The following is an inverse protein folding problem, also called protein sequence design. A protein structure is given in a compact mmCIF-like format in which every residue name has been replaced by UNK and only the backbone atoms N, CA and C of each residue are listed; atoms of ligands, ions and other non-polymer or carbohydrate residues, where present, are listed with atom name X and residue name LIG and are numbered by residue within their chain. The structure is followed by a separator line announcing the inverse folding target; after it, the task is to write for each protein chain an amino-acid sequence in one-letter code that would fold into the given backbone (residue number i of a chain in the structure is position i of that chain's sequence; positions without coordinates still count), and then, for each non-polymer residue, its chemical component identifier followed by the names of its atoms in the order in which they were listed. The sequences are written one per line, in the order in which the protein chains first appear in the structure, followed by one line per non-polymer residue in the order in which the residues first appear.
data_IF_914289563350
#
_entry.id   IF_914289563350
#
_cell.length_a   1.000
_cell.length_b   1.000
_cell.length_c   1.000
_cell.angle_alpha   90.00
_cell.angle_beta   90.00
_cell.angle_gamma   90.00
#
_symmetry.space_group_name_H-M   'P 1'
#
loop_
_entity.id
_entity.type
_entity.pdbx_description
1 polymer ?
#
# COMPACT_ATOMS: atom_id res chain seq x y z
N UNK A 1 -17.86 10.93 -10.41
CA UNK A 1 -16.90 9.84 -11.52
C UNK A 1 -15.62 10.93 -11.50
N UNK A 2 -15.22 11.43 -10.54
CA UNK A 2 -14.25 12.20 -10.38
C UNK A 2 -13.03 12.18 -9.20
N UNK A 3 -12.66 11.10 -8.85
CA UNK A 3 -11.22 10.77 -7.84
C UNK A 3 -10.44 9.73 -8.23
N UNK A 4 -10.21 9.73 -9.66
CA UNK A 4 -9.38 8.24 -9.57
C UNK A 4 -8.16 9.18 -10.59
N UNK A 5 -8.23 10.53 -10.68
CA UNK A 5 -6.86 10.81 -10.96
C UNK A 5 -5.75 11.11 -9.99
N UNK A 6 -5.81 11.31 -8.93
CA UNK A 6 -5.17 11.54 -7.33
C UNK A 6 -4.74 9.87 -6.82
N UNK A 7 -4.95 8.89 -7.07
CA UNK A 7 -4.20 7.60 -6.90
C UNK A 7 -3.04 7.19 -7.87
N UNK A 8 -3.43 7.50 -9.05
CA UNK A 8 -2.34 7.38 -10.30
C UNK A 8 -1.29 8.23 -10.19
N UNK A 9 -1.75 9.76 -9.87
CA UNK A 9 -0.24 10.93 -9.98
C UNK A 9 0.37 10.37 -8.20
N UNK A 10 -0.07 9.94 -7.45
CA UNK A 10 0.53 10.14 -6.23
C UNK A 10 1.76 8.85 -6.23
N UNK A 11 1.17 7.31 -6.65
CA UNK A 11 2.12 6.23 -7.41
C UNK A 11 3.37 6.54 -8.27
N UNK A 12 2.98 7.19 -9.52
CA UNK A 12 3.99 8.18 -10.37
C UNK A 12 4.89 8.65 -9.78
N UNK A 13 4.16 9.67 -8.55
CA UNK A 13 5.25 10.79 -7.98
C UNK A 13 6.30 10.08 -6.85
N UNK A 14 5.64 8.83 -6.32
CA UNK A 14 6.53 7.98 -5.64
C UNK A 14 7.76 7.15 -6.07
N UNK A 15 7.10 6.55 -6.76
CA UNK A 15 8.09 5.81 -7.92
C UNK A 15 9.09 6.98 -8.99
N UNK A 16 8.47 7.99 -9.35
CA UNK A 16 9.74 9.33 -9.97
C UNK A 16 11.11 9.43 -8.72
N UNK A 17 10.61 9.90 -7.51
CA UNK A 17 10.99 10.07 -6.53
C UNK A 17 11.91 8.82 -5.96
N UNK A 18 11.62 7.68 -5.94
CA UNK A 18 12.35 6.53 -5.51
C UNK A 18 13.25 6.24 -6.18
N UNK A 19 13.24 6.15 -7.87
CA UNK A 19 13.83 6.14 -8.77
C UNK A 19 14.79 7.56 -9.07
N UNK A 20 14.52 8.49 -8.54
CA UNK A 20 15.54 9.78 -8.11
C UNK A 20 16.37 9.70 -7.00
N UNK A 21 15.94 9.12 -5.74
CA UNK A 21 16.88 8.51 -4.47
C UNK A 21 17.52 7.26 -4.69
N UNK A 22 17.28 6.24 -5.56
CA UNK A 22 18.11 4.88 -6.01
C UNK A 22 18.87 5.23 -6.42
N UNK A 23 19.17 6.43 -7.27
CA UNK A 23 20.34 6.48 -8.56
C UNK A 23 21.31 6.97 -7.61
N UNK A 24 21.69 7.35 -6.37
CA UNK A 24 22.98 7.49 -5.84
C UNK A 24 23.38 6.39 -5.29
N UNK A 25 22.61 5.52 -4.90
CA UNK A 25 22.96 3.91 -4.19
C UNK A 25 23.22 3.19 -5.45
N UNK A 26 23.11 2.87 -6.76
CA UNK A 26 23.99 2.61 -7.33
C UNK A 26 25.26 2.19 -7.88
N UNK A 27 26.16 1.28 -7.74
CA UNK A 27 27.54 1.20 -7.76
C UNK A 27 28.28 1.05 -9.62
N UNK A 28 27.57 2.31 -10.24
CA UNK A 28 27.60 2.16 -11.71
C UNK A 28 28.75 1.78 -11.95
N UNK A 29 30.18 1.98 -11.47
CA UNK A 29 31.37 1.61 -12.19
C UNK A 29 31.37 -0.20 -12.02
N UNK A 30 30.65 -1.22 -11.81
CA UNK A 30 30.95 -2.52 -11.64
C UNK A 30 29.85 -3.05 -12.59
N UNK A 31 29.04 -2.36 -12.92
CA UNK A 31 27.96 -3.09 -13.51
C UNK A 31 27.35 -2.86 -15.21
N UNK A 32 28.39 -2.20 -15.78
CA UNK A 32 27.83 -1.48 -17.22
C UNK A 32 27.65 -2.45 -18.15
N UNK A 33 28.01 -3.74 -17.82
CA UNK A 33 27.94 -4.29 -19.11
C UNK A 33 26.83 -5.99 -18.71
N UNK A 34 26.17 -5.67 -17.39
CA UNK A 34 25.01 -6.72 -17.04
C UNK A 34 23.71 -6.39 -17.52
N UNK A 35 23.67 -4.96 -17.69
CA UNK A 35 21.99 -4.24 -18.04
C UNK A 35 21.70 -4.50 -19.03
N UNK A 36 22.15 -5.14 -19.84
CA UNK A 36 21.64 -5.23 -21.75
C UNK A 36 21.48 -7.14 -21.41
N UNK A 37 21.59 -7.55 -19.94
CA UNK A 37 21.29 -9.20 -20.73
C UNK A 37 20.00 -9.55 -20.44
N UNK A 38 19.34 -9.87 -21.61
CA UNK A 38 17.66 -9.95 -21.98
C UNK A 38 17.39 -10.46 -21.04
N UNK A 39 17.98 -12.00 -19.86
CA UNK A 39 17.75 -12.26 -18.70
C UNK A 39 16.83 -11.93 -17.60
N UNK A 40 17.94 -10.62 -17.36
CA UNK A 40 17.91 -9.62 -16.02
C UNK A 40 16.79 -8.93 -16.92
N UNK A 41 16.50 -8.55 -18.14
CA UNK A 41 15.41 -7.33 -18.62
C UNK A 41 13.98 -8.28 -18.34
N UNK A 42 14.05 -9.95 -19.05
CA UNK A 42 12.75 -10.40 -18.96
C UNK A 42 11.96 -10.75 -17.51
N UNK A 43 13.29 -10.94 -16.51
CA UNK A 43 13.02 -11.49 -15.03
C UNK A 43 12.51 -9.66 -14.10
N UNK A 44 12.90 -8.81 -14.83
CA UNK A 44 12.99 -7.40 -14.26
C UNK A 44 11.71 -6.86 -14.78
N UNK A 45 11.10 -7.20 -15.88
CA UNK A 45 9.91 -7.02 -16.23
C UNK A 45 8.77 -7.95 -16.02
N UNK A 46 9.00 -9.09 -15.89
CA UNK A 46 8.34 -10.32 -15.12
C UNK A 46 8.21 -9.74 -13.54
N UNK A 47 8.65 -9.51 -13.05
CA UNK A 47 8.59 -8.85 -11.26
C UNK A 47 8.17 -7.35 -11.41
N UNK A 48 8.10 -6.58 -12.30
CA UNK A 48 7.77 -5.76 -12.00
C UNK A 48 5.97 -5.48 -12.56
N UNK A 49 5.58 -6.33 -13.52
CA UNK A 49 4.32 -6.38 -14.21
C UNK A 49 3.88 -7.18 -12.94
N UNK A 50 4.25 -8.12 -12.59
CA UNK A 50 3.27 -9.33 -12.02
C UNK A 50 3.02 -8.66 -10.10
N UNK A 51 4.29 -8.10 -9.53
CA UNK A 51 4.40 -7.23 -8.29
C UNK A 51 3.85 -5.97 -8.42
N UNK A 52 3.69 -4.93 -9.83
CA UNK A 52 3.24 -3.84 -9.53
C UNK A 52 1.66 -3.30 -10.12
N UNK A 53 2.13 -4.37 -11.54
CA UNK A 53 0.75 -4.34 -12.70
C UNK A 53 -0.34 -4.66 -12.04
N UNK A 54 -0.27 -6.43 -11.81
CA UNK A 54 -1.37 -7.00 -11.37
C UNK A 54 -1.98 -6.56 -9.53
N UNK A 55 -1.49 -6.10 -9.27
CA UNK A 55 -1.95 -5.80 -7.45
C UNK A 55 -2.25 -4.26 -7.51
N UNK A 56 -1.83 -3.90 -8.94
CA UNK A 56 -2.62 -2.63 -8.86
C UNK A 56 -3.74 -2.65 -10.01
N UNK A 57 -3.81 -3.53 -10.76
CA UNK A 57 -5.43 -3.78 -11.77
C UNK A 57 -6.33 -4.06 -10.44
N UNK A 58 -5.64 -5.12 -9.50
CA UNK A 58 -7.05 -5.93 -8.26
C UNK A 58 -7.02 -4.81 -7.75
N UNK A 59 -6.37 -3.75 -6.93
CA UNK A 59 -6.08 -2.75 -5.88
C UNK A 59 -7.57 -1.89 -6.60
N UNK A 60 -7.31 -1.53 -7.60
CA UNK A 60 -8.58 -0.63 -8.63
C UNK A 60 -9.93 -1.43 -8.81
N UNK A 61 -9.79 -2.48 -8.92
CA UNK A 61 -11.08 -3.06 -9.32
C UNK A 61 -11.42 -3.63 -7.37
N UNK A 62 -10.62 -3.69 -6.39
CA UNK A 62 -11.30 -3.72 -5.23
C UNK A 62 -11.95 -2.50 -4.63
N UNK A 63 -11.08 -1.29 -5.11
CA UNK A 63 -11.38 0.34 -4.78
C UNK A 63 -13.11 0.40 -5.13
N UNK A 64 -13.27 -0.42 -6.33
CA UNK A 64 -14.51 0.50 -6.55
C UNK A 64 -16.08 -0.53 -6.01
N UNK A 65 -15.67 -1.29 -5.00
CA UNK A 65 -16.22 -1.88 -3.88
C UNK A 65 -16.05 -2.19 -2.46
N UNK A 66 -15.03 -1.19 -2.13
CA UNK A 66 -14.84 -1.55 -0.61
C UNK A 66 -15.26 -0.46 -0.07
N UNK A 67 -16.24 -1.07 0.83
CA UNK A 67 -16.53 -0.16 1.89
C UNK A 67 -15.53 -0.24 3.32
N UNK A 68 -15.95 0.92 4.12
CA UNK A 68 -14.93 1.39 5.08
C UNK A 68 -14.67 0.08 6.14
N UNK A 69 -15.70 -0.97 6.40
CA UNK A 69 -15.35 -2.34 6.80
C UNK A 69 -14.37 -3.43 6.20
N UNK A 70 -15.01 -3.55 5.06
CA UNK A 70 -13.82 -4.50 3.93
C UNK A 70 -12.61 -4.08 4.21
N UNK A 71 -12.18 -2.76 4.43
CA UNK A 71 -10.72 -2.02 3.96
C UNK A 71 -10.23 -2.56 5.51
N UNK A 72 -11.00 -2.48 6.53
CA UNK A 72 -10.05 -2.82 7.96
C UNK A 72 -9.85 -4.36 7.79
N UNK A 73 -10.89 -5.65 7.31
CA UNK A 73 -10.40 -6.67 7.06
C UNK A 73 -9.02 -6.92 6.27
N UNK A 74 -9.07 -6.15 5.53
CA UNK A 74 -7.53 -6.08 4.55
C UNK A 74 -6.56 -5.65 5.29
N UNK A 75 -6.79 -4.99 6.02
CA UNK A 75 -5.38 -4.39 6.75
C UNK A 75 -5.43 -5.31 7.90
N UNK A 76 -5.75 -5.64 8.42
CA UNK A 76 -5.89 -7.03 9.81
C UNK A 76 -5.08 -8.01 8.79
N UNK A 77 -5.36 -8.65 7.80
CA UNK A 77 -4.67 -9.75 7.67
C UNK A 77 -3.45 -9.33 6.55
N UNK A 78 -2.99 -8.43 6.47
CA UNK A 78 -1.67 -8.23 5.59
C UNK A 78 -0.81 -8.51 6.33
N UNK A 79 -0.26 -8.31 7.45
CA UNK A 79 0.73 -8.56 8.58
C UNK A 79 0.57 -9.95 8.72
N UNK A 80 -0.32 -10.82 8.63
CA UNK A 80 -0.56 -12.37 8.96
C UNK A 80 0.20 -13.11 7.55
N UNK A 81 -1.02 -12.87 6.05
CA UNK A 81 0.07 -12.96 5.00
C UNK A 81 1.78 -12.74 5.13
N UNK A 82 1.73 -11.55 5.30
CA UNK A 82 3.17 -11.07 5.00
C UNK A 82 4.40 -11.84 5.75
N UNK A 83 3.95 -12.18 7.51
CA UNK A 83 4.56 -13.21 8.38
C UNK A 83 4.83 -14.61 7.86
N UNK A 84 3.87 -15.15 7.22
CA UNK A 84 3.28 -16.66 6.69
C UNK A 84 4.59 -16.61 5.26
N UNK A 85 4.71 -15.74 4.76
CA UNK A 85 5.11 -15.53 3.08
C UNK A 85 6.94 -15.51 4.15
N UNK A 86 7.32 -14.54 4.76
CA UNK A 86 8.38 -13.89 5.15
C UNK A 86 8.81 -15.94 5.96
N UNK A 87 8.30 -16.41 6.98
CA UNK A 87 8.53 -17.71 7.14
C UNK A 87 9.34 -18.92 6.00
N UNK A 88 7.79 -18.82 5.77
CA UNK A 88 7.68 -19.90 3.93
C UNK A 88 8.52 -19.59 3.18
N UNK A 89 8.78 -18.45 2.54
CA UNK A 89 9.62 -18.09 1.16
C UNK A 89 11.21 -18.45 1.51
N UNK A 90 10.98 -17.49 2.81
CA UNK A 90 12.74 -17.38 3.39
C UNK A 90 13.65 -18.22 4.19
N UNK A 91 13.09 -18.94 4.79
CA UNK A 91 13.06 -20.11 5.56
C UNK A 91 14.32 -19.70 6.53
N UNK A 92 14.10 -18.28 7.21
CA UNK A 92 14.57 -17.91 8.08
C UNK A 92 14.70 -18.53 9.19
N UNK A 93 15.73 -19.00 10.29
CA UNK A 93 15.81 -19.02 11.15
C UNK A 93 15.57 -18.55 12.08
N UNK A 94 14.97 -18.60 13.21
CA UNK A 94 13.88 -17.82 14.11
C UNK A 94 15.40 -17.07 15.49
N UNK A 95 15.94 -16.61 14.78
CA UNK A 95 16.67 -16.00 16.10
C UNK A 95 16.39 -14.81 17.04
N UNK A 96 16.65 -15.11 18.23
CA UNK A 96 15.96 -14.15 19.42
C UNK A 96 15.29 -12.92 19.08
N UNK A 97 16.14 -11.90 18.01
CA UNK A 97 16.01 -10.81 17.75
C UNK A 97 14.89 -10.66 16.50
N UNK A 98 14.64 -11.43 15.81
CA UNK A 98 13.55 -11.33 14.59
C UNK A 98 12.10 -11.67 15.64
N UNK A 99 12.33 -12.08 16.61
CA UNK A 99 11.00 -12.57 17.37
C UNK A 99 10.99 -11.99 18.43
N UNK A 100 11.51 -10.76 18.77
CA UNK A 100 11.39 -9.22 19.05
C UNK A 100 10.48 -8.33 18.00
N UNK A 101 11.35 -7.96 17.04
CA UNK A 101 10.71 -7.63 15.84
C UNK A 101 9.81 -7.96 15.47
N UNK A 102 9.06 -9.31 15.31
CA UNK A 102 7.76 -9.86 15.30
C UNK A 102 7.01 -9.59 15.86
N UNK A 103 6.96 -9.63 17.56
CA UNK A 103 6.19 -9.15 18.25
C UNK A 103 5.87 -7.71 18.39
N UNK A 104 6.55 -7.08 18.26
CA UNK A 104 6.79 -5.13 18.02
C UNK A 104 5.61 -5.15 17.15
N UNK A 105 5.83 -5.62 16.20
CA UNK A 105 4.98 -4.89 14.37
C UNK A 105 4.09 -5.68 14.52
N UNK A 106 3.72 -7.04 15.07
CA UNK A 106 2.25 -7.54 15.71
C UNK A 106 1.60 -6.55 16.20
N UNK A 107 2.40 -6.32 17.77
CA UNK A 107 1.79 -5.32 18.42
C UNK A 107 1.08 -3.67 18.28
N UNK A 108 2.53 -3.32 17.29
CA UNK A 108 1.86 -2.18 16.17
C UNK A 108 0.63 -2.19 15.62
N UNK A 109 0.30 -3.36 14.68
CA UNK A 109 -0.72 -3.69 13.63
C UNK A 109 -1.77 -3.88 14.93
N UNK A 110 -1.82 -4.31 16.09
CA UNK A 110 -2.95 -4.96 17.24
C UNK A 110 -3.40 -3.20 17.85
N UNK A 111 -2.29 -2.68 18.14
CA UNK A 111 -2.72 -1.46 18.56
C UNK A 111 -3.49 -0.35 18.03
N UNK A 112 -2.94 -0.09 16.44
CA UNK A 112 -3.46 0.66 15.61
C UNK A 112 -4.96 0.29 15.32
N UNK A 113 -5.25 -0.92 14.84
CA UNK A 113 -6.60 -1.68 14.77
C UNK A 113 -7.56 -1.58 15.44
N UNK A 114 -7.16 -1.61 17.01
CA UNK A 114 -7.98 -1.39 17.71
C UNK A 114 -8.42 -0.28 18.79
N UNK A 115 -7.46 0.47 17.99
CA UNK A 115 -8.26 1.99 17.95
C UNK A 115 -9.29 2.03 16.91
N UNK A 116 -10.52 2.29 17.74
CA UNK A 116 -11.53 2.33 16.22
C UNK A 116 -11.18 3.74 15.64
N UNK A 117 -11.00 3.91 14.59
CA UNK A 117 -10.77 5.29 13.92
C UNK A 117 -12.28 6.33 14.22
N UNK A 118 -11.86 6.75 15.29
CA UNK A 118 -13.02 7.72 15.98
C UNK A 118 -12.84 9.56 16.04
N UNK A 119 -11.98 9.58 14.81
CA UNK A 119 -12.05 11.08 14.40
C UNK A 119 -12.09 11.17 12.68
N UNK A 120 -13.47 10.69 12.35
CA UNK A 120 -13.69 12.34 11.66
C UNK A 120 -14.00 13.14 12.08
N UNK A 121 -13.54 14.10 12.84
CA UNK A 121 -14.57 15.43 13.04
C UNK A 121 -15.72 15.63 11.71
N UNK A 122 -16.52 15.40 12.52
CA UNK A 122 -17.87 15.48 11.31
C UNK A 122 -17.63 17.40 11.01
N UNK A 123 -17.51 17.91 10.04
CA UNK A 123 -17.47 19.38 9.49
C UNK A 123 -19.18 19.19 9.85
N UNK A 124 -19.87 19.47 10.47
CA UNK A 124 -21.06 19.93 10.49
C UNK A 124 -21.34 21.53 9.48
N UNK A 125 -21.36 21.41 8.34
CA UNK A 125 -21.83 22.53 7.66
C UNK A 125 -22.91 23.11 8.24
N UNK A 126 -23.37 24.37 8.21
CA UNK A 126 -24.24 25.12 8.63
C UNK A 126 -25.71 24.45 8.33
N UNK A 127 -26.74 24.15 8.77
CA UNK A 127 -27.91 23.69 8.83
C UNK A 127 -28.97 25.28 7.83
N UNK A 128 -28.93 25.52 6.55
CA UNK A 128 -29.84 26.18 6.61
C UNK A 128 -30.84 25.70 6.31
N UNK A 129 -31.79 26.86 7.29
CA UNK A 129 -33.16 26.84 7.58
C UNK A 129 -34.34 26.77 6.16
N UNK A 130 -34.23 25.63 5.95
CA UNK A 130 -35.83 25.06 4.89
C UNK A 130 -36.90 25.63 5.71
N UNK A 131 -37.09 27.92 4.61
CA UNK A 131 -37.87 28.30 4.55
C UNK A 131 -39.28 28.04 3.80
N UNK A 132 -40.12 27.93 5.15
CA UNK A 132 -41.72 28.32 4.72
C UNK A 132 -42.41 27.43 3.59
N UNK A 133 -43.43 26.96 4.12
CA UNK A 133 -44.54 26.47 3.30
C UNK A 133 -45.35 27.91 3.38
N UNK A 134 -45.79 28.23 2.26
CA UNK A 134 -46.89 29.08 2.47
C UNK A 134 -46.53 28.72 0.57
N UNK A 135 -48.21 27.64 0.57
CA UNK A 135 -49.64 28.67 0.76
C UNK A 135 -50.14 29.58 0.02
N UNK A 136 -51.20 28.71 -1.07
CA UNK A 136 -52.06 29.63 -2.14
C UNK A 136 -51.87 28.16 -3.81
#
# INVERSE_FOLDING_TARGET
MMRQYHSLTITVYTFIFAAAGSLPFLPVKKREGIFLQPDLLLQSLGIGVLCTVLPFLSYTSGLKRIDAGQASVIAAIEPVVATCLGILAYHEPAGAGRFIGMVLILSSVVILNLRPTGRRKKHDGPHLPRCGKTGR
#
